data_IF_713416449119
#
_entry.id   IF_713416449119
#
_cell.length_a   1.000
_cell.length_b   1.000
_cell.length_c   1.000
_cell.angle_alpha   90.00
_cell.angle_beta   90.00
_cell.angle_gamma   90.00
#
_symmetry.space_group_name_H-M   'P 1'
#
loop_
_entity.id
_entity.type
_entity.pdbx_description
1 polymer ?
#
# COMPACT_ATOMS: atom_id res chain seq x y z
N UNK A 1 -26.39 7.52 8.75
CA UNK A 1 -25.83 6.15 8.46
C UNK A 1 -24.38 6.33 9.43
N UNK A 2 -24.78 5.24 10.86
CA UNK A 2 -23.44 5.03 11.95
C UNK A 2 -22.74 3.88 10.85
N UNK A 3 -21.28 3.71 10.64
CA UNK A 3 -20.17 3.30 10.17
C UNK A 3 -20.52 1.95 11.25
N UNK A 4 -20.43 0.94 9.87
CA UNK A 4 -20.40 -0.42 10.57
C UNK A 4 -19.32 -0.48 12.09
N UNK A 5 -19.40 -1.19 13.24
CA UNK A 5 -18.38 -0.78 14.32
C UNK A 5 -16.95 -2.03 13.44
N UNK A 6 -16.12 -1.16 13.49
CA UNK A 6 -14.34 -2.05 13.29
C UNK A 6 -14.74 -3.14 13.96
N UNK A 7 -14.19 -4.14 13.73
CA UNK A 7 -14.39 -5.44 15.07
C UNK A 7 -12.97 -5.14 15.68
N UNK A 8 -13.14 -4.92 16.96
CA UNK A 8 -12.05 -4.89 17.97
C UNK A 8 -12.39 -5.54 19.00
N UNK A 9 -11.54 -6.34 19.76
CA UNK A 9 -11.48 -7.05 20.64
C UNK A 9 -10.15 -6.64 21.06
N UNK A 10 -9.76 -5.69 22.26
CA UNK A 10 -8.49 -5.26 23.00
C UNK A 10 -8.35 -5.69 24.23
N UNK A 11 -8.89 -7.32 24.24
CA UNK A 11 -8.45 -7.90 25.52
C UNK A 11 -6.91 -8.03 25.45
N UNK A 12 -6.25 -8.41 24.65
CA UNK A 12 -4.93 -8.51 24.74
C UNK A 12 -4.61 -8.46 22.57
N UNK A 13 -3.14 -8.68 22.84
CA UNK A 13 -2.52 -8.83 21.08
C UNK A 13 -3.25 -10.27 19.95
N UNK A 14 -3.38 -11.18 21.28
CA UNK A 14 -3.83 -12.40 20.45
C UNK A 14 -5.11 -12.22 20.18
N UNK A 15 -5.67 -11.67 20.56
CA UNK A 15 -7.50 -11.87 20.35
C UNK A 15 -7.73 -10.13 19.45
N UNK A 16 -7.18 -8.86 19.80
CA UNK A 16 -6.92 -8.19 18.69
C UNK A 16 -6.61 -8.62 17.21
N UNK A 17 -6.00 -9.04 17.13
CA UNK A 17 -5.27 -9.81 15.65
C UNK A 17 -6.14 -10.80 15.31
N UNK A 18 -6.31 -11.75 15.80
CA UNK A 18 -7.53 -12.51 15.56
C UNK A 18 -8.80 -11.65 15.16
N UNK A 19 -9.59 -11.39 15.78
CA UNK A 19 -10.12 -10.33 15.29
C UNK A 19 -10.13 -9.23 14.10
N UNK A 20 -9.04 -9.19 13.58
CA UNK A 20 -8.76 -8.45 12.65
C UNK A 20 -8.75 -9.53 11.15
N UNK A 21 -7.97 -10.70 11.37
CA UNK A 21 -7.82 -11.84 10.63
C UNK A 21 -9.50 -12.36 10.31
N UNK A 22 -10.58 -12.13 11.22
CA UNK A 22 -11.66 -12.68 11.15
C UNK A 22 -12.47 -11.85 9.92
N UNK A 23 -12.02 -10.46 10.60
CA UNK A 23 -12.56 -9.08 9.51
C UNK A 23 -12.08 -9.51 7.80
N UNK A 24 -11.06 -9.54 7.73
CA UNK A 24 -10.72 -9.64 6.45
C UNK A 24 -10.57 -10.60 5.81
N UNK A 25 -10.98 -12.01 6.60
CA UNK A 25 -11.66 -12.83 5.84
C UNK A 25 -12.71 -13.10 4.81
N UNK A 26 -13.98 -12.29 5.96
CA UNK A 26 -14.96 -11.73 5.20
C UNK A 26 -15.35 -11.01 4.10
N UNK A 27 -14.44 -9.85 4.14
CA UNK A 27 -14.33 -9.26 3.09
C UNK A 27 -13.67 -9.49 1.69
N UNK A 28 -12.64 -10.98 1.71
CA UNK A 28 -12.42 -11.26 0.47
C UNK A 28 -13.81 -11.88 -0.42
N UNK A 29 -14.55 -12.97 0.28
CA UNK A 29 -16.03 -13.22 -0.72
C UNK A 29 -16.95 -12.18 -0.64
N UNK A 30 -16.57 -10.87 -0.01
CA UNK A 30 -17.85 -9.47 -0.16
C UNK A 30 -17.16 -9.16 -1.79
N UNK A 31 -16.08 -8.50 -1.63
CA UNK A 31 -15.54 -7.83 -2.59
C UNK A 31 -15.63 -8.90 -4.37
N UNK A 32 -15.79 -10.13 -3.88
CA UNK A 32 -15.42 -11.14 -4.84
C UNK A 32 -16.74 -11.33 -5.26
N UNK A 33 -17.63 -11.27 -4.72
CA UNK A 33 -18.96 -11.63 -5.19
C UNK A 33 -20.07 -10.21 -5.69
N UNK A 34 -19.01 -9.08 -5.22
CA UNK A 34 -19.42 -7.85 -5.72
C UNK A 34 -18.75 -7.58 -6.68
N UNK A 35 -17.75 -7.94 -7.77
CA UNK A 35 -17.19 -7.91 -8.66
C UNK A 35 -17.37 -8.46 -9.77
N UNK A 36 -18.40 -9.96 -9.44
CA UNK A 36 -19.40 -10.99 -10.59
C UNK A 36 -20.68 -10.11 -10.71
N UNK A 37 -20.97 -9.41 -10.29
CA UNK A 37 -22.21 -8.28 -10.45
C UNK A 37 -21.92 -7.01 -11.40
N UNK A 38 -20.79 -6.89 -11.81
CA UNK A 38 -20.40 -5.98 -12.71
C UNK A 38 -20.29 -6.45 -14.15
N UNK A 39 -20.23 -5.46 -14.81
CA UNK A 39 -20.08 -5.78 -16.15
C UNK A 39 -18.82 -4.95 -16.71
N UNK A 40 -18.75 -3.68 -16.30
CA UNK A 40 -17.34 -3.23 -16.73
C UNK A 40 -16.29 -3.60 -16.25
N UNK A 41 -15.00 -4.37 -17.12
CA UNK A 41 -14.20 -5.06 -16.95
C UNK A 41 -13.20 -3.98 -16.00
N UNK A 42 -13.29 -3.06 -15.99
CA UNK A 42 -12.30 -2.30 -15.17
C UNK A 42 -12.59 -2.31 -13.76
N UNK A 43 -14.01 -1.78 -13.51
CA UNK A 43 -14.58 -1.74 -12.25
C UNK A 43 -14.03 -2.89 -11.27
N UNK A 44 -14.48 -4.13 -12.32
CA UNK A 44 -14.22 -5.32 -11.64
C UNK A 44 -13.15 -5.67 -11.11
N UNK A 45 -11.98 -5.33 -12.02
CA UNK A 45 -10.88 -5.53 -11.61
C UNK A 45 -10.74 -4.80 -10.20
N UNK A 46 -11.10 -3.31 -10.16
CA UNK A 46 -10.68 -2.63 -8.58
C UNK A 46 -11.58 -4.02 -7.71
N UNK A 47 -12.64 -4.25 -8.03
CA UNK A 47 -12.53 -5.39 -6.63
C UNK A 47 -12.40 -6.02 -6.13
N UNK A 48 -12.21 -6.94 -7.31
CA UNK A 48 -11.02 -8.11 -7.28
C UNK A 48 -10.00 -7.81 -6.55
N UNK A 49 -9.12 -6.53 -6.78
CA UNK A 49 -8.07 -6.04 -5.89
C UNK A 49 -8.24 -5.67 -4.38
N UNK A 50 -9.57 -4.77 -4.71
CA UNK A 50 -9.94 -4.67 -2.75
C UNK A 50 -10.02 -6.19 -2.30
N UNK A 51 -10.32 -7.14 -3.01
CA UNK A 51 -10.31 -8.24 -2.15
C UNK A 51 -9.17 -9.45 -1.62
N UNK A 52 -8.32 -8.90 -2.91
CA UNK A 52 -7.00 -9.71 -2.60
C UNK A 52 -5.89 -8.31 -1.53
N UNK A 53 -6.32 -7.23 -1.29
CA UNK A 53 -5.86 -6.52 -0.62
C UNK A 53 -6.20 -7.00 0.97
N UNK A 54 -7.56 -7.41 1.22
CA UNK A 54 -7.79 -8.17 2.18
C UNK A 54 -7.89 -9.54 2.66
N UNK A 55 -7.25 -10.16 1.71
CA UNK A 55 -6.93 -11.68 1.83
C UNK A 55 -5.37 -11.12 2.39
N UNK A 56 -4.56 -10.36 1.77
CA UNK A 56 -3.44 -10.07 2.24
C UNK A 56 -2.91 -9.24 3.73
N UNK A 57 -4.05 -8.68 4.03
CA UNK A 57 -4.50 -8.28 5.29
C UNK A 57 -4.51 -9.20 6.53
N UNK A 58 -5.63 -10.23 6.05
CA UNK A 58 -5.97 -11.61 6.85
C UNK A 58 -4.26 -12.13 6.88
N UNK A 59 -3.52 -12.53 5.84
CA UNK A 59 -2.22 -13.15 6.17
C UNK A 59 -1.45 -12.48 6.95
N UNK A 60 -1.05 -11.42 6.90
CA UNK A 60 -0.25 -10.52 7.83
C UNK A 60 -0.53 -10.46 9.28
N UNK A 61 -2.25 -10.37 9.76
CA UNK A 61 -2.85 -10.22 11.19
C UNK A 61 -2.11 -12.17 11.52
N UNK A 62 -2.90 -12.70 10.45
CA UNK A 62 -2.70 -14.22 10.65
C UNK A 62 -0.97 -14.75 11.25
N UNK A 63 0.04 -14.12 10.55
CA UNK A 63 1.38 -14.06 10.44
C UNK A 63 1.96 -13.53 11.61
N UNK A 64 1.55 -12.36 12.32
CA UNK A 64 1.86 -11.71 13.59
C UNK A 64 0.93 -12.69 14.96
N UNK A 65 0.06 -13.43 14.70
CA UNK A 65 -0.41 -13.88 15.19
C UNK A 65 0.31 -15.30 15.88
N UNK A 66 0.76 -15.67 14.71
CA UNK A 66 1.49 -17.04 15.21
C UNK A 66 2.43 -16.88 15.48
N UNK A 67 3.35 -15.99 15.29
CA UNK A 67 4.71 -15.43 16.13
C UNK A 67 4.66 -14.96 17.39
N UNK A 68 3.63 -15.01 18.04
CA UNK A 68 3.58 -14.26 19.48
C UNK A 68 4.01 -15.39 20.30
N UNK A 69 5.54 -14.79 21.37
CA UNK A 69 5.07 -15.86 22.30
C UNK A 69 4.09 -15.41 23.40
N UNK A 70 3.91 -16.18 24.42
CA UNK A 70 2.96 -16.17 25.25
C UNK A 70 2.99 -15.29 25.89
N UNK A 71 4.06 -14.40 26.33
CA UNK A 71 4.22 -13.30 26.85
C UNK A 71 3.41 -11.95 25.95
N UNK A 72 4.28 -12.10 24.81
CA UNK A 72 3.58 -11.27 23.82
C UNK A 72 2.11 -11.23 23.16
N UNK A 73 1.13 -12.56 23.37
CA UNK A 73 -0.18 -12.71 23.34
C UNK A 73 -0.61 -12.37 24.17
N UNK A 74 -0.25 -12.17 25.61
CA UNK A 74 -1.63 -11.65 26.41
C UNK A 74 -0.79 -10.13 27.08
N UNK A 75 0.30 -9.70 25.96
CA UNK A 75 0.38 -8.15 26.06
C UNK A 75 -0.78 -7.48 25.72
N UNK A 76 -0.77 -5.80 26.09
CA UNK A 76 -1.47 -5.13 25.73
C UNK A 76 -1.43 -4.98 24.76
N UNK A 77 -2.19 -4.75 23.39
CA UNK A 77 -1.85 -4.09 21.99
C UNK A 77 -1.32 -2.37 22.19
N UNK A 78 -0.42 -2.25 21.74
CA UNK A 78 0.37 -1.21 21.44
C UNK A 78 1.76 -1.16 22.14
N UNK A 79 2.41 -2.01 22.61
CA UNK A 79 4.12 -2.20 22.89
C UNK A 79 5.04 -1.82 21.81
N UNK A 80 6.03 -0.93 21.78
CA UNK A 80 6.25 -0.76 21.38
C UNK A 80 7.82 -1.47 20.82
N UNK A 81 8.23 -1.72 20.10
CA UNK A 81 9.53 -2.97 19.35
C UNK A 81 10.67 -1.55 18.99
N UNK A 82 11.32 -1.29 19.93
CA UNK A 82 12.58 -0.46 19.51
C UNK A 82 13.27 -0.93 18.14
N UNK A 83 13.36 -0.01 17.24
CA UNK A 83 13.77 -0.77 15.43
C UNK A 83 15.06 0.55 15.56
N UNK A 84 16.15 -0.46 15.02
CA UNK A 84 17.37 0.13 14.81
C UNK A 84 16.98 1.64 14.04
N UNK A 85 17.79 2.62 14.26
CA UNK A 85 17.78 4.17 13.48
C UNK A 85 17.78 4.01 12.72
N UNK A 86 19.01 3.24 11.96
CA UNK A 86 19.34 3.09 10.59
C UNK A 86 18.16 2.75 10.02
N UNK A 87 17.43 1.70 9.99
CA UNK A 87 16.24 1.18 9.34
C UNK A 87 15.32 2.20 9.67
N UNK A 88 15.15 2.72 10.59
CA UNK A 88 14.03 3.59 10.82
C UNK A 88 14.02 4.78 9.99
N UNK A 89 15.40 5.60 9.41
CA UNK A 89 15.44 6.40 8.47
C UNK A 89 15.38 6.07 6.73
N UNK A 90 15.89 4.40 6.65
CA UNK A 90 15.50 3.84 5.67
C UNK A 90 13.81 3.95 5.11
N UNK A 91 13.01 3.53 6.19
CA UNK A 91 11.85 3.10 6.16
C UNK A 91 11.26 4.66 5.70
N UNK A 92 11.57 5.39 6.58
CA UNK A 92 11.00 6.67 6.76
C UNK A 92 11.43 7.61 5.04
N UNK A 93 12.69 7.21 4.27
CA UNK A 93 12.84 7.74 3.14
C UNK A 93 12.08 7.07 2.40
N UNK A 94 11.73 6.09 2.31
CA UNK A 94 10.28 5.10 1.51
C UNK A 94 9.35 5.74 1.46
N UNK A 95 8.75 5.65 2.65
CA UNK A 95 7.38 6.96 3.08
C UNK A 95 7.44 8.30 2.67
N UNK A 96 8.46 8.77 2.93
CA UNK A 96 8.78 10.21 1.97
C UNK A 96 8.49 10.15 0.44
N UNK A 97 9.36 9.31 -0.46
CA UNK A 97 8.98 8.58 -1.21
C UNK A 97 7.46 8.53 -2.11
N UNK A 98 7.38 7.42 -1.51
CA UNK A 98 5.92 7.40 -1.54
C UNK A 98 4.77 8.08 -2.03
N UNK A 99 5.10 9.05 -0.38
CA UNK A 99 4.52 10.25 -0.34
C UNK A 99 4.55 11.45 -1.90
N UNK A 100 5.36 11.78 -1.97
CA UNK A 100 5.64 12.61 -3.16
C UNK A 100 5.13 11.68 -4.63
N UNK A 101 5.37 10.46 -4.70
CA UNK A 101 4.63 9.74 -5.86
C UNK A 101 3.13 9.90 -5.60
N UNK A 102 2.44 9.67 -4.97
CA UNK A 102 1.04 9.70 -4.68
C UNK A 102 0.87 11.30 -4.87
N UNK A 103 1.58 12.36 -4.39
CA UNK A 103 0.76 14.22 -4.41
C UNK A 103 1.21 14.01 -6.12
N UNK A 104 2.45 13.69 -6.50
CA UNK A 104 3.11 14.06 -8.41
C UNK A 104 1.39 12.83 -9.12
N UNK A 105 1.18 11.83 -8.73
CA UNK A 105 -0.26 11.45 -9.57
C UNK A 105 -2.00 11.91 -9.34
N UNK A 106 -1.96 12.40 -7.91
CA UNK A 106 -2.77 13.56 -7.59
C UNK A 106 -3.07 14.70 -8.37
N UNK A 107 -1.54 15.23 -8.84
CA UNK A 107 -1.35 16.73 -9.45
C UNK A 107 -1.51 15.95 -10.99
N UNK A 108 -1.06 15.20 -11.43
CA UNK A 108 -0.84 14.74 -12.95
C UNK A 108 -2.76 14.23 -13.36
N UNK A 109 -3.18 13.80 -12.55
CA UNK A 109 -4.62 13.29 -12.51
C UNK A 109 -5.38 14.80 -12.70
N UNK A 110 -5.16 15.33 -11.72
CA UNK A 110 -5.80 17.08 -12.34
C UNK A 110 -5.68 17.72 -13.12
N UNK A 111 -4.34 18.02 -13.30
CA UNK A 111 -4.13 19.08 -14.66
C UNK A 111 -4.39 17.95 -15.85
N UNK A 112 -4.72 16.61 -16.24
CA UNK A 112 -5.12 15.96 -17.86
C UNK A 112 -6.05 15.11 -17.27
N UNK A 113 -7.44 16.36 -16.29
CA UNK A 113 -8.50 15.42 -16.01
C UNK A 113 -9.49 15.79 -17.67
N UNK A 114 -9.03 16.30 -18.34
CA UNK A 114 -9.75 16.85 -19.77
C UNK A 114 -9.74 15.77 -20.64
N UNK A 115 -8.25 14.99 -20.30
CA UNK A 115 -7.52 14.14 -21.46
C UNK A 115 -7.68 12.91 -21.68
N UNK A 116 -9.02 12.47 -21.96
CA UNK A 116 -9.65 11.44 -22.12
C UNK A 116 -9.16 10.07 -20.76
N UNK A 117 -9.21 8.89 -21.16
CA UNK A 117 -9.47 7.90 -19.90
C UNK A 117 -7.60 8.58 -19.17
N UNK A 118 -6.85 8.62 -19.62
CA UNK A 118 -5.90 8.86 -18.90
C UNK A 118 -5.86 9.67 -17.30
N UNK A 119 -6.39 10.59 -17.40
CA UNK A 119 -6.78 11.27 -16.66
C UNK A 119 -7.47 10.79 -15.03
N UNK A 120 -8.27 9.53 -15.20
CA UNK A 120 -8.91 8.91 -14.61
C UNK A 120 -7.62 7.77 -13.88
N UNK A 121 -7.09 6.88 -15.19
CA UNK A 121 -6.17 5.69 -14.86
C UNK A 121 -4.94 6.50 -13.55
N UNK A 122 -4.39 7.53 -13.81
CA UNK A 122 -3.86 8.18 -13.10
C UNK A 122 -4.04 8.37 -11.65
N UNK A 123 -5.66 8.61 -11.87
CA UNK A 123 -6.43 9.00 -10.15
C UNK A 123 -6.07 7.42 -9.49
N UNK A 124 -6.30 6.24 -10.35
CA UNK A 124 -6.63 5.15 -10.02
C UNK A 124 -5.33 4.53 -9.14
N UNK A 125 -3.93 5.08 -9.98
CA UNK A 125 -2.84 4.74 -9.64
C UNK A 125 -2.38 5.55 -8.21
N UNK A 126 -2.84 6.91 -8.36
CA UNK A 126 -2.72 7.89 -7.41
C UNK A 126 -3.22 6.65 -5.78
N UNK A 127 -4.58 6.07 -5.50
CA UNK A 127 -5.27 5.21 -4.65
C UNK A 127 -4.44 4.28 -4.42
N UNK A 128 -3.72 3.85 -5.58
CA UNK A 128 -2.65 2.80 -5.21
C UNK A 128 -1.74 3.09 -4.34
N UNK A 129 -0.95 4.37 -4.93
CA UNK A 129 0.07 4.59 -4.00
C UNK A 129 -0.04 5.00 -2.37
N UNK A 130 -1.36 5.81 -2.36
CA UNK A 130 -2.13 5.83 -0.79
C UNK A 130 -1.88 4.70 0.23
N UNK A 131 -2.48 3.77 -1.01
CA UNK A 131 -2.47 2.43 -0.14
C UNK A 131 -0.77 1.94 0.33
N UNK A 132 0.07 1.97 -0.74
CA UNK A 132 1.29 1.41 -0.49
C UNK A 132 2.19 2.61 0.80
N UNK A 133 1.82 3.97 1.12
CA UNK A 133 2.07 4.34 1.67
C UNK A 133 1.39 4.29 2.73
N UNK A 134 0.19 4.02 3.23
CA UNK A 134 -0.22 4.00 4.40
C UNK A 134 0.19 2.14 5.04
N UNK A 135 0.87 1.57 4.19
CA UNK A 135 1.77 0.22 4.54
C UNK A 135 2.62 0.65 4.82
N UNK A 136 3.78 1.40 4.25
CA UNK A 136 4.58 1.36 4.84
C UNK A 136 4.88 2.49 6.53
N UNK A 137 3.58 3.36 5.98
CA UNK A 137 3.53 4.93 7.15
C UNK A 137 3.32 3.71 8.56
N UNK A 138 2.37 2.33 7.97
CA UNK A 138 1.93 1.46 9.59
C UNK A 138 3.38 1.22 10.35
N UNK A 139 4.41 0.68 9.68
CA UNK A 139 5.26 0.18 10.09
C UNK A 139 6.64 0.96 10.91
N UNK A 140 6.49 2.28 11.03
CA UNK A 140 6.40 3.25 11.18
C UNK A 140 6.06 3.74 12.78
N UNK A 141 4.87 3.94 12.62
CA UNK A 141 3.76 4.28 13.00
C UNK A 141 3.46 3.50 14.45
N UNK A 142 3.38 2.06 14.06
CA UNK A 142 3.28 0.59 15.06
C UNK A 142 4.42 0.98 16.52
N UNK A 143 5.39 1.57 16.08
CA UNK A 143 6.59 2.01 16.65
C UNK A 143 6.70 3.41 17.49
N UNK A 144 5.58 4.15 17.28
CA UNK A 144 5.50 5.20 18.15
C UNK A 144 6.66 6.78 17.64
N UNK A 145 6.69 6.55 16.60
CA UNK A 145 7.28 7.27 15.58
C UNK A 145 5.98 8.07 14.56
N UNK A 146 6.04 9.29 14.26
CA UNK A 146 5.30 10.21 12.99
C UNK A 146 5.97 10.05 12.00
N UNK A 147 5.24 9.21 11.19
CA UNK A 147 5.45 9.01 9.50
C UNK A 147 6.19 10.20 8.65
N UNK A 148 6.86 10.47 7.95
CA UNK A 148 7.49 11.65 7.59
C UNK A 148 6.75 11.69 6.09
N UNK A 149 5.85 12.53 5.87
CA UNK A 149 5.30 13.14 5.25
C UNK A 149 5.75 14.59 4.95
N UNK A 150 7.13 14.15 3.93
CA UNK A 150 7.90 15.67 3.56
C UNK A 150 7.60 15.12 1.83
N UNK A 151 6.98 16.26 0.90
CA UNK A 151 6.92 15.78 0.02
C UNK A 151 8.47 16.37 -1.11
N UNK A 152 8.99 15.27 -1.63
CA UNK A 152 9.72 15.86 -2.70
C UNK A 152 9.88 16.92 -3.71
N UNK A 153 10.01 16.86 -5.12
CA UNK A 153 9.70 17.84 -6.06
C UNK A 153 9.08 16.98 -6.82
N UNK A 154 7.99 17.71 -7.14
CA UNK A 154 6.49 17.66 -8.26
C UNK A 154 7.18 18.25 -9.32
N UNK A 155 6.65 17.67 -10.32
CA UNK A 155 6.69 17.58 -11.78
C UNK A 155 5.30 18.24 -12.03
N UNK A 156 5.95 19.85 -12.37
CA UNK A 156 5.24 20.91 -12.92
C UNK A 156 4.48 20.68 -14.55
N UNK A 157 4.91 19.58 -15.61
CA UNK A 157 4.83 19.79 -16.58
C UNK A 157 3.43 20.01 -16.90
N UNK A 158 3.03 20.13 -18.40
CA UNK A 158 1.61 20.25 -18.60
C UNK A 158 1.69 19.22 -20.26
N UNK A 159 2.48 17.99 -20.01
CA UNK A 159 2.30 17.37 -21.17
C UNK A 159 1.78 15.84 -20.47
N UNK A 160 1.01 15.41 -21.11
CA UNK A 160 0.63 14.09 -21.37
C UNK A 160 1.96 13.07 -21.11
N UNK A 161 2.37 13.09 -22.00
CA UNK A 161 3.58 12.23 -22.44
C UNK A 161 4.94 12.58 -21.58
N UNK A 162 4.96 13.91 -21.31
CA UNK A 162 6.02 14.04 -20.20
C UNK A 162 5.80 13.42 -18.41
N UNK A 163 4.71 13.81 -18.39
CA UNK A 163 3.90 12.90 -16.92
C UNK A 163 3.96 11.78 -17.08
N UNK A 164 3.54 11.23 -18.10
CA UNK A 164 3.72 9.40 -18.40
C UNK A 164 4.99 8.36 -18.61
N UNK A 165 5.99 9.51 -19.16
CA UNK A 165 7.41 9.32 -18.90
C UNK A 165 7.91 8.92 -17.55
N UNK A 166 7.29 10.33 -16.49
CA UNK A 166 7.84 10.68 -15.25
C UNK A 166 6.89 9.77 -14.08
N UNK A 167 5.98 8.91 -14.57
CA UNK A 167 5.41 7.92 -13.76
C UNK A 167 6.02 6.85 -14.37
N UNK A 168 6.53 6.74 -15.05
CA UNK A 168 6.97 5.24 -15.44
C UNK A 168 8.87 5.10 -14.71
N UNK A 169 9.57 6.33 -14.88
CA UNK A 169 10.76 6.71 -13.97
C UNK A 169 10.19 6.16 -12.47
N UNK A 170 9.76 7.04 -12.02
CA UNK A 170 9.36 6.67 -11.25
C UNK A 170 8.69 5.23 -10.31
N UNK A 171 7.60 5.23 -10.64
CA UNK A 171 7.48 3.59 -10.45
C UNK A 171 8.26 2.26 -10.92
N UNK A 172 9.53 2.84 -11.48
CA UNK A 172 10.73 1.45 -11.58
C UNK A 172 11.57 1.76 -10.51
N UNK A 173 11.83 3.08 -10.50
CA UNK A 173 12.82 3.63 -8.94
C UNK A 173 12.93 3.10 -7.96
N UNK A 174 11.35 3.21 -7.84
CA UNK A 174 10.34 2.56 -6.44
C UNK A 174 10.57 1.24 -6.40
N UNK A 175 10.40 0.86 -7.65
CA UNK A 175 10.24 -0.96 -7.68
C UNK A 175 11.80 -1.68 -7.46
N UNK A 176 13.02 -0.58 -8.04
CA UNK A 176 14.28 -1.42 -7.70
C UNK A 176 14.85 -0.74 -6.25
N UNK A 177 14.20 0.08 -5.68
CA UNK A 177 14.47 0.57 -4.46
C UNK A 177 13.87 -0.55 -3.56
N UNK A 178 12.68 -1.19 -3.57
CA UNK A 178 11.55 -1.59 -2.74
C UNK A 178 12.17 -3.56 -2.35
N UNK A 179 13.26 -3.69 -3.96
CA UNK A 179 13.81 -4.57 -4.22
C UNK A 179 14.85 -4.81 -2.95
N UNK A 180 16.19 -3.98 -3.44
CA UNK A 180 17.35 -3.55 -2.83
C UNK A 180 16.87 -3.73 -0.83
N UNK A 181 15.92 -2.43 -0.61
CA UNK A 181 15.13 -2.87 0.83
C UNK A 181 14.42 -4.07 1.25
N UNK A 182 13.76 -4.84 0.71
CA UNK A 182 13.99 -6.68 0.79
C UNK A 182 14.65 -7.02 1.39
N UNK A 183 15.88 -6.85 0.37
CA UNK A 183 16.98 -7.62 0.08
C UNK A 183 17.96 -7.66 1.97
N UNK A 184 17.38 -5.90 2.39
CA UNK A 184 18.54 -6.04 3.51
C UNK A 184 18.14 -6.92 4.67
N UNK A 185 19.51 -7.36 5.36
CA UNK A 185 19.37 -8.06 6.92
C UNK A 185 18.34 -8.17 7.79
N UNK A 186 18.21 -6.73 7.99
CA UNK A 186 17.22 -6.09 9.05
C UNK A 186 15.61 -6.30 8.64
N UNK A 187 15.33 -5.85 7.51
CA UNK A 187 14.18 -6.05 6.57
C UNK A 187 13.94 -7.29 6.55
N UNK A 188 14.58 -8.57 6.18
CA UNK A 188 13.76 -9.90 6.19
C UNK A 188 13.67 -9.99 7.49
N UNK A 189 13.69 -9.83 9.03
CA UNK A 189 13.45 -10.10 10.31
C UNK A 189 12.06 -9.45 10.30
N UNK A 190 11.32 -8.64 9.47
CA UNK A 190 9.79 -8.42 9.59
C UNK A 190 9.21 -8.62 8.24
N UNK A 191 8.20 -9.29 8.74
CA UNK A 191 7.77 -10.54 8.36
C UNK A 191 6.02 -9.70 7.56
N UNK A 192 5.58 -9.19 8.53
CA UNK A 192 4.45 -7.65 7.71
C UNK A 192 5.32 -6.99 6.93
N UNK A 193 6.39 -5.93 6.96
CA UNK A 193 6.90 -5.45 5.85
C UNK A 193 7.26 -6.13 5.03
N UNK A 194 8.06 -7.42 5.03
CA UNK A 194 8.39 -8.22 3.80
C UNK A 194 6.79 -8.63 2.73
N UNK A 195 5.88 -8.73 3.54
CA UNK A 195 4.63 -9.01 2.60
C UNK A 195 4.04 -7.62 2.43
N UNK A 196 3.85 -6.26 3.03
CA UNK A 196 3.67 -5.16 2.50
C UNK A 196 4.98 -5.28 0.55
N UNK A 197 5.37 -5.14 1.22
CA UNK A 197 6.83 -5.22 -0.44
C UNK A 197 6.63 -6.07 -1.60
N UNK A 198 6.51 -7.35 -0.97
CA UNK A 198 5.96 -8.37 -2.09
C UNK A 198 4.30 -7.65 -2.64
N UNK A 199 3.44 -7.19 -2.04
CA UNK A 199 2.86 -6.34 -3.00
C UNK A 199 2.86 -5.65 -3.51
N UNK A 200 3.41 -4.43 -3.26
CA UNK A 200 3.75 -3.45 -3.78
C UNK A 200 4.58 -3.74 -4.73
N UNK A 201 5.79 -4.55 -4.78
CA UNK A 201 6.07 -5.11 -6.03
C UNK A 201 5.54 -5.71 -7.07
N UNK A 202 4.46 -6.15 -6.95
CA UNK A 202 3.28 -6.89 -8.33
C UNK A 202 2.62 -5.45 -8.66
N UNK A 203 2.20 -4.72 -7.86
CA UNK A 203 1.19 -3.54 -7.92
C UNK A 203 2.28 -2.26 -8.91
N UNK A 204 3.54 -2.16 -8.52
CA UNK A 204 4.76 -1.35 -9.05
C UNK A 204 4.57 -2.03 -10.92
N UNK A 205 5.07 -3.33 -11.07
CA UNK A 205 5.14 -3.99 -12.17
C UNK A 205 3.68 -3.50 -13.07
N UNK A 206 2.60 -3.99 -12.14
CA UNK A 206 1.33 -3.71 -13.62
C UNK A 206 1.33 -2.43 -13.91
N UNK A 207 1.21 -1.24 -12.54
CA UNK A 207 1.90 -0.09 -13.19
C UNK A 207 2.90 0.52 -13.91
N UNK A 208 3.72 0.11 -14.06
CA UNK A 208 4.64 0.35 -15.00
C UNK A 208 4.27 -0.34 -17.00
N UNK A 209 3.51 -1.66 -16.64
CA UNK A 209 3.20 -2.45 -17.99
C UNK A 209 2.15 -1.24 -18.76
N UNK A 210 1.43 -0.54 -17.70
CA UNK A 210 0.29 -0.05 -17.83
C UNK A 210 0.59 1.60 -18.61
N UNK A 211 1.19 1.89 -18.11
CA UNK A 211 2.09 3.10 -18.32
C UNK A 211 2.95 3.03 -19.79
N UNK A 212 3.28 2.47 -19.59
CA UNK A 212 4.25 1.61 -21.08
C UNK A 212 3.56 1.64 -22.11
N UNK A 213 2.20 1.03 -22.01
CA UNK A 213 1.75 0.72 -23.03
C UNK A 213 0.15 1.80 -23.24
N UNK A 214 0.28 2.98 -22.21
CA UNK A 214 -0.17 4.00 -22.61
C UNK A 214 0.13 5.08 -23.54
N UNK A 215 1.89 4.73 -23.14
CA UNK A 215 3.12 5.57 -23.57
C UNK A 215 3.09 5.09 -25.09
N UNK A 216 2.38 4.16 -25.69
CA UNK A 216 2.72 3.81 -27.22
C UNK A 216 1.42 4.31 -28.20
N UNK A 217 0.53 4.84 -27.29
CA UNK A 217 -0.97 5.23 -27.89
C UNK A 217 -0.96 6.70 -27.72
N UNK A 218 -0.09 7.30 -27.03
CA UNK A 218 0.21 8.90 -27.03
C UNK A 218 1.14 9.37 -27.93
#
# INVERSE_FOLDING_TARGET
LTPAPYPYDPTNRATIFQSYVDYELKLVPHYMGEADKVDDPHIKRVLQREGWESEYHAKKFQRILGKLTPEEAEGLPGEENELPEEFVERLQGLVASKYTEMLQHIRSSWVFQQESIVGWQLMDFSMTKMKQLAHLAEEVAENGIPPRFEAGKIDLSASVGMALKKGLEDVRGAREEHIKFQGESETQKHAGLLMSLDLALKQEEYEAAEIEDWSKKS
#
